data_IF_751567345841
#
_entry.id   IF_751567345841
#
_cell.length_a   1.000
_cell.length_b   1.000
_cell.length_c   1.000
_cell.angle_alpha   90.00
_cell.angle_beta   90.00
_cell.angle_gamma   90.00
#
_symmetry.space_group_name_H-M   'P 1'
#
loop_
_entity.id
_entity.type
_entity.pdbx_description
1 polymer ?
#
# COMPACT_ATOMS: atom_id res chain seq x y z
N UNK A 1 -7.17 1.24 -7.76
CA UNK A 1 -7.38 0.42 -8.38
C UNK A 1 -6.29 -0.29 -9.41
N UNK A 2 -5.09 0.54 -10.09
CA UNK A 2 -4.23 0.39 -11.14
C UNK A 2 -2.98 -0.73 -10.73
N UNK A 3 -3.03 -0.84 -9.54
CA UNK A 3 -1.31 -1.25 -8.80
C UNK A 3 -2.13 -2.69 -8.22
N UNK A 4 -3.52 -3.10 -7.72
CA UNK A 4 -4.12 -4.44 -7.45
C UNK A 4 -3.12 -4.29 -5.93
N UNK A 5 -3.50 -3.86 -4.71
CA UNK A 5 -3.12 -3.45 -3.96
C UNK A 5 -4.20 -2.73 -2.74
N UNK A 6 -4.98 -3.22 -1.98
CA UNK A 6 -5.53 -2.24 -1.26
C UNK A 6 -4.52 -1.77 -0.08
N UNK A 7 -5.20 -0.82 0.35
CA UNK A 7 -4.08 0.08 1.47
C UNK A 7 -5.56 0.67 2.34
N UNK A 8 -4.53 1.29 3.55
CA UNK A 8 -5.79 1.91 4.16
C UNK A 8 -5.55 3.46 4.25
N UNK A 9 -6.09 4.91 3.76
CA UNK A 9 -5.44 5.72 3.88
C UNK A 9 -5.37 6.29 5.18
N UNK A 10 -4.45 7.06 5.01
CA UNK A 10 -3.85 7.99 6.43
C UNK A 10 -4.61 8.85 6.74
N UNK A 11 -5.78 9.41 6.08
CA UNK A 11 -6.64 10.54 6.79
C UNK A 11 -7.57 10.01 7.69
N UNK A 12 -8.11 8.45 7.81
CA UNK A 12 -8.52 7.54 8.35
C UNK A 12 -8.16 7.47 9.98
N UNK A 13 -6.76 8.09 10.20
CA UNK A 13 -6.07 8.15 11.35
C UNK A 13 -5.90 9.47 11.99
N UNK A 14 -6.61 10.85 11.55
CA UNK A 14 -6.04 12.26 12.24
C UNK A 14 -5.27 12.78 10.90
N UNK A 15 -5.05 14.15 11.57
CA UNK A 15 -4.29 15.33 10.25
C UNK A 15 -3.08 14.51 10.60
N UNK A 16 -2.32 13.93 11.32
CA UNK A 16 -0.87 13.52 11.21
C UNK A 16 -0.61 11.72 10.06
N UNK A 17 -1.97 11.69 10.04
CA UNK A 17 -1.76 10.65 8.85
C UNK A 17 -2.22 10.89 7.41
N UNK A 18 -2.63 12.01 7.65
CA UNK A 18 -3.08 12.79 5.98
C UNK A 18 -1.58 13.12 5.10
N UNK A 19 -1.44 11.91 4.17
CA UNK A 19 -0.40 12.11 3.39
C UNK A 19 0.06 10.60 3.27
N UNK A 20 0.01 10.44 4.26
CA UNK A 20 0.57 8.55 4.41
C UNK A 20 -0.32 7.46 3.74
N UNK A 21 0.02 6.27 3.63
CA UNK A 21 -0.35 5.05 3.65
C UNK A 21 -0.13 4.20 4.55
N UNK A 22 -1.15 3.28 4.95
CA UNK A 22 -0.92 2.19 5.96
C UNK A 22 -1.48 0.79 5.45
N UNK A 23 -0.34 -0.14 5.80
CA UNK A 23 -0.18 -1.11 5.29
C UNK A 23 -0.29 -2.27 6.49
N UNK A 24 -1.71 -3.85 6.52
CA UNK A 24 -0.92 -4.76 7.29
C UNK A 24 0.17 -5.88 6.84
N UNK A 25 1.17 -6.15 8.04
CA UNK A 25 1.86 -7.18 8.08
C UNK A 25 1.47 -8.18 8.05
N UNK A 26 -0.41 -8.40 9.00
CA UNK A 26 -0.51 -10.09 9.40
C UNK A 26 -1.18 -10.75 7.76
N UNK A 27 -0.18 -10.98 7.19
CA UNK A 27 -0.28 -11.56 5.94
C UNK A 27 0.79 -12.65 5.15
N UNK A 28 0.76 -13.41 4.61
CA UNK A 28 1.76 -14.34 4.07
C UNK A 28 2.86 -13.49 3.47
N UNK A 29 4.39 -14.06 3.48
CA UNK A 29 5.50 -13.02 3.17
C UNK A 29 5.35 -13.12 1.66
N UNK A 30 4.85 -14.06 1.24
CA UNK A 30 4.62 -14.31 -0.62
C UNK A 30 3.70 -13.53 -0.94
N UNK A 31 2.44 -13.02 -0.23
CA UNK A 31 1.42 -11.58 -0.68
C UNK A 31 2.11 -10.70 -0.73
N UNK A 32 2.41 -10.25 0.71
CA UNK A 32 3.48 -8.87 0.98
C UNK A 32 4.37 -8.48 -0.30
N UNK A 33 4.98 -9.61 -0.72
CA UNK A 33 6.34 -8.93 -1.76
C UNK A 33 5.64 -9.43 -2.98
N UNK A 34 4.56 -9.83 -3.14
CA UNK A 34 3.73 -9.77 -4.39
C UNK A 34 3.52 -8.67 -4.17
N UNK A 35 2.77 -7.87 -3.32
CA UNK A 35 1.62 -6.03 -3.09
C UNK A 35 3.24 -5.16 -3.38
N UNK A 36 4.70 -5.64 -2.68
CA UNK A 36 5.28 -4.66 -3.13
C UNK A 36 5.78 -4.72 -4.44
N UNK A 37 6.02 -5.77 -5.19
CA UNK A 37 6.74 -6.23 -6.28
C UNK A 37 5.08 -4.94 -7.65
N UNK A 38 4.01 -5.48 -6.92
CA UNK A 38 3.11 -4.73 -7.92
C UNK A 38 3.38 -2.75 -7.89
N UNK A 39 3.36 -2.69 -6.42
CA UNK A 39 3.75 -0.83 -6.23
C UNK A 39 4.59 -0.83 -6.89
N UNK A 40 5.83 -1.31 -6.95
CA UNK A 40 6.95 -1.03 -7.81
C UNK A 40 6.85 -0.58 -8.65
N UNK A 41 6.22 -1.85 -9.95
CA UNK A 41 5.82 -1.51 -11.33
C UNK A 41 4.88 -0.21 -11.63
N UNK A 42 3.93 -0.08 -10.57
CA UNK A 42 2.99 1.33 -10.69
C UNK A 42 3.87 2.91 -10.37
N UNK A 43 4.34 2.74 -9.63
CA UNK A 43 5.42 3.49 -9.11
C UNK A 43 6.63 4.28 -9.93
N UNK A 44 7.03 3.08 -10.63
CA UNK A 44 8.03 3.21 -12.12
C UNK A 44 6.96 3.75 -13.54
N UNK A 45 5.82 3.86 -13.69
CA UNK A 45 5.16 3.95 -14.43
C UNK A 45 4.72 5.48 -14.61
N UNK A 46 5.27 6.14 -13.47
CA UNK A 46 4.40 7.37 -13.13
C UNK A 46 5.56 8.31 -12.71
#
# INVERSE_FOLDING_TARGET
ERAGVCVAPGVGFGKNGEGYLRFSYANSMENIEEALRRLRGFLATR
#
